data_IF_775099014450
#
_entry.id   IF_775099014450
#
_cell.length_a   1.000
_cell.length_b   1.000
_cell.length_c   1.000
_cell.angle_alpha   90.00
_cell.angle_beta   90.00
_cell.angle_gamma   90.00
#
_symmetry.space_group_name_H-M   'P 1'
#
loop_
_entity.id
_entity.type
_entity.pdbx_description
1 polymer ?
#
# COMPACT_ATOMS: atom_id res chain seq x y z
N UNK A 1 -23.96 14.93 -11.41
CA UNK A 1 -22.17 13.90 -11.58
C UNK A 1 -21.69 15.31 -12.26
N UNK A 2 -20.48 15.61 -11.70
CA UNK A 2 -19.15 16.32 -12.63
C UNK A 2 -18.73 15.69 -13.25
N UNK A 3 -18.56 16.39 -15.09
CA UNK A 3 -17.83 15.87 -16.20
C UNK A 3 -16.50 15.52 -15.61
N UNK A 4 -16.10 14.63 -16.14
CA UNK A 4 -14.58 14.24 -16.18
C UNK A 4 -13.73 15.42 -17.07
N UNK A 5 -12.91 16.25 -16.32
CA UNK A 5 -11.98 17.03 -16.22
C UNK A 5 -10.74 16.80 -16.58
N UNK A 6 -9.94 15.46 -16.30
CA UNK A 6 -9.05 15.16 -16.75
C UNK A 6 -8.63 14.12 -17.60
N UNK A 7 -8.53 13.98 -18.85
CA UNK A 7 -8.55 12.80 -19.70
C UNK A 7 -6.78 12.48 -19.88
N UNK A 8 -6.99 11.04 -19.44
CA UNK A 8 -5.74 9.92 -19.32
C UNK A 8 -5.36 9.71 -20.65
N UNK A 9 -4.11 9.65 -21.44
CA UNK A 9 -3.66 9.43 -22.35
C UNK A 9 -2.38 8.68 -22.37
N UNK A 10 -2.56 7.16 -22.14
CA UNK A 10 -1.07 6.62 -21.81
C UNK A 10 -0.38 6.52 -23.24
N UNK A 11 0.89 6.65 -23.06
CA UNK A 11 1.50 6.16 -24.32
C UNK A 11 2.14 4.66 -24.31
N UNK A 12 2.09 3.98 -25.70
CA UNK A 12 2.45 2.19 -25.33
C UNK A 12 3.71 1.45 -24.15
N UNK A 13 4.75 2.81 -24.09
CA UNK A 13 5.96 2.81 -23.07
C UNK A 13 5.12 2.76 -21.98
N UNK A 14 4.11 3.50 -21.64
CA UNK A 14 4.11 3.67 -20.22
C UNK A 14 2.85 2.82 -20.17
N UNK A 15 2.09 2.09 -20.56
CA UNK A 15 0.93 0.92 -20.42
C UNK A 15 2.17 -0.28 -20.31
N UNK A 16 3.32 -0.44 -20.85
CA UNK A 16 3.77 -1.47 -20.69
C UNK A 16 4.29 -1.63 -19.22
N UNK A 17 5.09 -0.36 -18.75
CA UNK A 17 5.43 -0.11 -17.34
C UNK A 17 4.38 -0.28 -16.82
N UNK A 18 3.01 0.32 -16.82
CA UNK A 18 1.87 -0.13 -15.86
C UNK A 18 1.78 -1.66 -15.76
N UNK A 19 1.85 -2.57 -16.47
CA UNK A 19 1.68 -3.85 -16.56
C UNK A 19 2.64 -5.05 -15.99
N UNK A 20 3.82 -4.61 -15.97
CA UNK A 20 4.78 -4.97 -14.93
C UNK A 20 4.67 -4.41 -13.56
N UNK A 21 4.32 -3.68 -13.08
CA UNK A 21 3.94 -2.99 -11.97
C UNK A 21 3.15 -3.78 -11.32
N UNK A 22 2.01 -4.07 -12.31
CA UNK A 22 1.11 -5.01 -11.76
C UNK A 22 1.28 -6.50 -11.77
N UNK A 23 2.25 -7.23 -12.49
CA UNK A 23 3.00 -8.29 -12.38
C UNK A 23 3.86 -8.24 -11.23
N UNK A 24 4.54 -6.89 -10.93
CA UNK A 24 5.59 -7.32 -9.85
C UNK A 24 4.85 -7.27 -8.49
N UNK A 25 5.32 -8.55 -7.42
CA UNK A 25 4.70 -9.18 -6.01
C UNK A 25 5.39 -7.75 -5.38
N UNK A 26 6.40 -7.59 -5.17
CA UNK A 26 7.71 -6.39 -4.63
C UNK A 26 6.43 -5.03 -4.20
N UNK A 27 5.78 -4.52 -5.64
CA UNK A 27 5.59 -3.10 -5.11
C UNK A 27 4.18 -3.31 -4.32
N UNK A 28 4.20 -1.59 -3.66
CA UNK A 28 3.02 -1.44 -3.09
C UNK A 28 2.04 -1.90 -3.46
N UNK A 29 0.90 -1.98 -2.60
CA UNK A 29 -0.62 -2.23 -2.94
C UNK A 29 -1.30 -0.75 -3.66
N UNK A 30 -0.74 1.03 -2.80
CA UNK A 30 -1.59 2.06 -3.72
C UNK A 30 -1.14 1.89 -4.92
N UNK A 31 0.83 2.13 -5.32
CA UNK A 31 1.55 1.90 -6.64
C UNK A 31 0.17 0.91 -7.71
N UNK A 32 -0.12 -0.16 -7.12
CA UNK A 32 -0.63 -1.40 -8.14
C UNK A 32 -2.37 -1.01 -8.38
N UNK A 33 -2.93 -0.23 -7.42
CA UNK A 33 -4.30 0.13 -7.37
C UNK A 33 -4.50 1.60 -8.22
N UNK A 34 -3.43 2.70 -8.45
CA UNK A 34 -3.19 4.09 -9.00
C UNK A 34 -2.90 3.48 -10.49
N UNK A 35 -2.08 2.18 -10.62
CA UNK A 35 -1.46 2.13 -12.25
C UNK A 35 -3.08 1.36 -12.94
N UNK A 36 -3.70 0.53 -12.39
CA UNK A 36 -5.17 -0.13 -12.35
C UNK A 36 -5.97 0.92 -12.96
N UNK A 37 -6.33 1.47 -12.09
CA UNK A 37 -6.77 2.88 -12.19
C UNK A 37 -6.49 4.15 -13.42
N UNK A 38 -5.32 3.87 -13.67
CA UNK A 38 -4.77 4.56 -15.08
C UNK A 38 -4.84 3.76 -16.09
N UNK A 39 -4.72 2.64 -15.97
CA UNK A 39 -5.23 1.67 -17.06
C UNK A 39 -6.65 1.48 -17.89
N UNK A 40 -7.70 1.90 -16.86
CA UNK A 40 -8.91 1.91 -17.05
C UNK A 40 -9.25 2.83 -17.71
N UNK A 41 -8.44 3.76 -17.11
CA UNK A 41 -9.30 5.26 -17.64
C UNK A 41 -8.56 6.05 -19.10
N UNK A 42 -7.21 5.11 -19.35
CA UNK A 42 -6.60 5.11 -20.48
C UNK A 42 -7.98 5.43 -21.94
N UNK A 43 -7.43 6.26 -22.82
CA UNK A 43 -8.31 6.39 -23.95
C UNK A 43 -8.00 5.89 -24.91
N UNK A 44 -6.19 5.41 -24.81
CA UNK A 44 -5.42 5.21 -26.31
C UNK A 44 -5.41 3.93 -26.37
N UNK A 45 -5.85 2.70 -25.20
CA UNK A 45 -5.29 1.71 -25.46
C UNK A 45 -6.14 0.82 -25.14
N UNK A 46 -7.74 0.75 -24.76
CA UNK A 46 -8.75 0.12 -24.68
C UNK A 46 -10.07 0.97 -24.62
N UNK A 47 -11.32 0.44 -23.99
CA UNK A 47 -12.43 1.13 -23.70
C UNK A 47 -12.38 1.88 -22.91
N UNK A 48 -12.64 3.35 -22.94
CA UNK A 48 -12.62 4.13 -21.92
C UNK A 48 -13.90 4.03 -20.71
N UNK A 49 -13.89 3.38 -20.12
CA UNK A 49 -15.13 3.22 -19.11
C UNK A 49 -15.36 4.55 -17.91
N UNK A 50 -16.23 4.70 -18.18
CA UNK A 50 -16.46 6.08 -17.33
C UNK A 50 -16.94 5.80 -15.63
N UNK A 51 -16.29 7.15 -14.82
CA UNK A 51 -15.61 7.07 -13.93
C UNK A 51 -16.39 6.19 -12.66
N UNK A 52 -17.79 5.95 -12.50
CA UNK A 52 -18.34 5.34 -11.97
C UNK A 52 -18.34 3.72 -12.41
N UNK A 53 -18.22 3.38 -13.45
CA UNK A 53 -17.42 1.58 -14.33
C UNK A 53 -15.88 1.76 -13.38
N UNK A 54 -15.34 2.52 -13.56
CA UNK A 54 -13.72 1.95 -12.97
C UNK A 54 -13.91 2.18 -11.74
N UNK A 55 -14.55 3.00 -10.82
CA UNK A 55 -14.75 2.63 -9.21
C UNK A 55 -14.91 1.56 -9.03
N UNK A 56 -16.37 1.49 -9.57
CA UNK A 56 -17.21 -0.43 -9.21
C UNK A 56 -16.17 -1.41 -9.62
N UNK A 57 -15.38 -1.01 -10.59
CA UNK A 57 -14.44 -2.45 -11.02
C UNK A 57 -13.19 -2.23 -9.71
N UNK A 58 -12.45 -1.21 -10.04
CA UNK A 58 -11.25 -0.95 -8.75
C UNK A 58 -11.75 -1.36 -7.79
N UNK A 59 -13.03 -0.85 -7.40
CA UNK A 59 -13.92 -1.21 -6.11
C UNK A 59 -12.82 -0.24 -4.90
N UNK A 60 -13.16 0.90 -5.76
CA UNK A 60 -12.84 2.19 -4.99
C UNK A 60 -14.02 3.25 -5.31
N UNK A 61 -13.72 4.28 -3.94
CA UNK A 61 -14.40 5.63 -4.49
C UNK A 61 -14.48 6.51 -5.35
N UNK A 62 -15.52 6.91 -6.32
CA UNK A 62 -15.44 7.50 -7.45
C UNK A 62 -14.44 9.05 -7.23
N UNK A 63 -14.18 9.67 -5.79
CA UNK A 63 -13.35 10.67 -5.61
C UNK A 63 -12.21 10.25 -5.40
N UNK A 64 -11.26 8.84 -5.45
CA UNK A 64 -10.60 8.59 -5.25
C UNK A 64 -9.81 7.77 -7.27
N UNK A 65 -10.77 7.66 -7.99
CA UNK A 65 -10.42 7.90 -9.51
C UNK A 65 -10.40 9.11 -10.08
N UNK A 66 -11.21 10.28 -9.37
CA UNK A 66 -10.70 11.78 -9.84
C UNK A 66 -9.45 12.18 -9.45
N UNK A 67 -9.07 11.88 -8.08
CA UNK A 67 -7.49 11.85 -7.53
C UNK A 67 -6.80 11.79 -8.08
N UNK A 68 -6.64 10.56 -8.75
CA UNK A 68 -5.44 9.47 -9.23
C UNK A 68 -5.46 10.50 -11.02
N UNK A 69 -6.69 10.72 -11.56
CA UNK A 69 -6.50 11.24 -12.96
C UNK A 69 -6.22 12.54 -12.96
N UNK A 70 -6.51 13.48 -12.07
CA UNK A 70 -6.23 14.90 -11.68
C UNK A 70 -4.62 14.62 -11.39
N UNK A 71 -4.10 13.93 -10.85
CA UNK A 71 -2.82 13.49 -9.87
C UNK A 71 -1.57 13.42 -11.02
N UNK A 72 -2.55 12.88 -12.20
CA UNK A 72 -1.60 12.24 -13.21
C UNK A 72 -1.43 12.85 -14.42
N UNK A 73 -2.48 14.09 -14.39
CA UNK A 73 -2.50 15.27 -15.25
C UNK A 73 -1.80 16.43 -15.00
N UNK A 74 -1.37 16.38 -13.33
CA UNK A 74 -0.46 17.51 -13.14
C UNK A 74 0.46 17.02 -12.94
N UNK A 75 1.18 15.76 -13.16
CA UNK A 75 2.62 15.35 -12.53
C UNK A 75 3.16 14.54 -13.36
N UNK A 76 4.32 14.14 -13.44
CA UNK A 76 5.16 13.14 -14.33
C UNK A 76 4.40 11.77 -14.33
N UNK A 77 5.06 10.80 -14.98
CA UNK A 77 4.24 9.64 -14.95
C UNK A 77 5.71 8.93 -13.71
N UNK A 78 6.92 9.00 -13.30
CA UNK A 78 7.37 8.42 -12.47
C UNK A 78 6.75 9.08 -10.89
N UNK A 79 6.49 10.38 -10.89
CA UNK A 79 5.60 11.08 -9.64
C UNK A 79 4.88 10.27 -9.39
N UNK A 80 4.00 9.68 -10.15
CA UNK A 80 2.45 8.95 -9.47
C UNK A 80 2.76 7.54 -9.69
N UNK A 81 4.15 7.18 -9.79
CA UNK A 81 4.34 5.68 -9.34
C UNK A 81 5.35 5.96 -8.05
N UNK A 82 6.06 7.16 -7.66
CA UNK A 82 6.08 7.28 -6.53
C UNK A 82 5.42 7.00 -5.11
N UNK A 83 5.16 6.41 -4.35
CA UNK A 83 5.04 6.08 -3.26
C UNK A 83 6.09 7.17 -2.09
N UNK A 84 5.68 8.81 -2.10
CA UNK A 84 6.23 9.04 -0.82
C UNK A 84 5.48 9.05 0.48
N UNK A 85 6.04 8.23 1.47
CA UNK A 85 5.75 7.94 2.64
C UNK A 85 6.62 8.30 3.13
N UNK A 86 6.10 9.84 4.24
CA UNK A 86 7.02 10.51 5.36
C UNK A 86 7.34 9.34 6.26
N UNK A 87 8.90 9.62 6.85
CA UNK A 87 9.47 8.53 7.66
C UNK A 87 8.16 8.25 9.09
N UNK A 88 8.07 9.16 9.63
CA UNK A 88 6.66 9.28 10.91
C UNK A 88 5.68 8.35 10.41
N UNK A 89 5.20 8.61 9.44
CA UNK A 89 4.12 7.62 9.78
C UNK A 89 3.64 6.40 9.57
N UNK A 90 4.39 5.64 9.44
CA UNK A 90 4.68 4.31 10.54
C UNK A 90 4.71 3.96 11.72
N UNK A 91 5.21 5.10 12.48
CA UNK A 91 5.17 4.72 13.89
C UNK A 91 4.05 5.72 14.99
N UNK A 92 3.53 6.78 13.98
CA UNK A 92 1.73 6.73 14.54
C UNK A 92 0.84 5.64 15.22
N UNK A 93 0.93 4.22 14.76
CA UNK A 93 0.21 3.19 14.95
C UNK A 93 0.58 2.57 16.44
N UNK A 94 1.90 3.10 16.94
CA UNK A 94 2.56 2.34 18.05
C UNK A 94 2.13 3.27 18.94
N UNK A 95 0.96 3.02 19.95
CA UNK A 95 0.80 3.63 21.12
C UNK A 95 1.73 3.16 22.77
N UNK A 96 2.06 2.10 22.15
CA UNK A 96 2.48 1.18 23.28
C UNK A 96 3.93 0.72 22.57
N UNK A 97 5.16 0.56 23.51
CA UNK A 97 6.02 -0.06 23.27
C UNK A 97 6.32 -1.45 23.58
N UNK A 98 7.20 -2.46 23.64
CA UNK A 98 7.24 -3.53 24.01
C UNK A 98 7.38 -3.67 25.94
N UNK A 99 8.25 -2.43 26.42
CA UNK A 99 8.37 -1.99 27.61
C UNK A 99 7.09 -1.48 28.10
N UNK A 100 6.12 -0.89 27.61
CA UNK A 100 5.54 -0.58 28.09
C UNK A 100 4.07 -1.06 28.00
N UNK A 101 4.06 -2.54 27.23
CA UNK A 101 3.08 -4.03 27.46
C UNK A 101 3.86 -4.54 28.48
N UNK A 102 5.12 -4.86 28.81
CA UNK A 102 5.74 -5.53 29.66
C UNK A 102 5.22 -4.72 31.42
N UNK A 103 5.58 -3.13 31.11
CA UNK A 103 5.01 -2.72 32.43
C UNK A 103 3.43 -3.09 33.10
N UNK A 104 2.64 -2.60 31.98
CA UNK A 104 0.60 -2.95 31.96
C UNK A 104 0.91 -4.18 32.51
N UNK A 105 1.83 -5.48 31.53
CA UNK A 105 1.48 -6.72 32.52
C UNK A 105 1.79 -7.05 33.74
N UNK A 106 3.13 -6.58 34.49
CA UNK A 106 3.88 -6.50 35.28
C UNK A 106 3.15 -5.69 36.64
N UNK A 107 1.96 -4.53 35.93
CA UNK A 107 0.95 -3.68 36.96
C UNK A 107 -0.42 -4.47 37.03
N UNK A 108 -0.48 -5.33 36.10
CA UNK A 108 -1.60 -5.89 35.85
C UNK A 108 -1.63 -7.43 36.40
N UNK A 109 -0.42 -8.33 36.54
CA UNK A 109 -0.42 -9.44 37.17
C UNK A 109 0.35 -9.27 38.67
N UNK A 110 0.51 -8.44 39.11
CA UNK A 110 1.22 -8.49 40.71
C UNK A 110 2.69 -9.07 40.77
N UNK A 111 3.58 -8.93 40.22
CA UNK A 111 4.78 -9.98 40.52
C UNK A 111 4.56 -11.72 40.33
N UNK A 112 4.83 -11.71 39.34
CA UNK A 112 5.91 -12.94 39.02
C UNK A 112 7.50 -12.79 38.92
N UNK A 113 7.74 -12.84 39.64
CA UNK A 113 9.42 -13.01 39.88
C UNK A 113 10.09 -13.56 38.98
N UNK A 114 11.09 -12.90 38.64
CA UNK A 114 12.27 -13.06 37.89
C UNK A 114 12.48 -14.25 37.36
N UNK A 115 12.47 -14.96 35.90
CA UNK A 115 13.00 -15.35 35.00
C UNK A 115 14.42 -14.43 34.69
N UNK A 116 15.43 -14.70 35.65
CA UNK A 116 16.98 -14.58 35.83
C UNK A 116 17.64 -15.39 34.40
N UNK A 117 18.64 -14.50 33.86
CA UNK A 117 19.59 -14.79 32.94
C UNK A 117 20.03 -16.61 33.18
N UNK A 118 20.23 -17.12 31.86
CA UNK A 118 21.05 -18.02 31.51
C UNK A 118 21.23 -19.47 31.84
N UNK A 119 20.61 -20.10 31.05
CA UNK A 119 21.11 -21.50 30.36
C UNK A 119 20.97 -22.00 28.96
N UNK A 120 21.78 -22.14 27.75
CA UNK A 120 21.57 -22.47 26.87
C UNK A 120 21.12 -24.27 26.88
N UNK A 121 19.73 -24.32 26.96
CA UNK A 121 19.30 -26.07 26.91
C UNK A 121 18.32 -26.35 26.01
N UNK A 122 19.70 -26.71 24.50
CA UNK A 122 19.22 -27.49 22.98
C UNK A 122 19.03 -28.58 23.63
N UNK A 123 17.41 -28.78 22.85
CA UNK A 123 16.95 -30.08 22.77
C UNK A 123 17.54 -30.52 21.38
N UNK A 124 18.53 -31.56 21.39
CA UNK A 124 19.00 -32.58 20.73
C UNK A 124 18.90 -34.12 21.09
N UNK A 125 17.88 -34.60 20.71
CA UNK A 125 18.06 -36.57 21.12
C UNK A 125 17.36 -36.80 19.76
N UNK A 126 18.08 -37.32 18.66
CA UNK A 126 17.87 -38.21 17.44
C UNK A 126 19.63 -38.34 17.33
N UNK A 127 19.77 -39.33 17.67
CA UNK A 127 20.82 -40.16 17.55
C UNK A 127 20.92 -41.51 18.46
N UNK A 128 20.51 -43.01 17.49
CA UNK A 128 20.71 -44.03 17.88
C UNK A 128 20.23 -44.91 18.46
#
# INVERSE_FOLDING_TARGET
MRPIKYIVALTDDEVTRLKNILKDKTTNQTIKKRSQILLDADINHGETHQRKEIAKYNRVAPSTVAKVTRFFVNNSFDEVLTFNRGEGSNHSHQKIDGEAETKIVKLACGHLKAIRTGHYGYWNRNAK
#
